data_IF_668081300202
#
_entry.id   IF_668081300202
#
_cell.length_a   1.000
_cell.length_b   1.000
_cell.length_c   1.000
_cell.angle_alpha   90.00
_cell.angle_beta   90.00
_cell.angle_gamma   90.00
#
_symmetry.space_group_name_H-M   'P 1'
#
loop_
_entity.id
_entity.type
_entity.pdbx_description
1 polymer ?
#
# COMPACT_ATOMS: atom_id res chain seq x y z
N UNK A 1 7.93 6.47 -12.37
CA UNK A 1 8.66 6.31 -11.38
C UNK A 1 8.56 4.89 -10.24
N UNK A 2 9.56 4.24 -9.86
CA UNK A 2 9.36 2.70 -9.29
C UNK A 2 9.30 2.97 -7.93
N UNK A 3 8.35 2.02 -7.26
CA UNK A 3 8.80 1.16 -5.84
C UNK A 3 9.08 0.04 -6.14
N UNK A 4 9.74 -0.67 -4.85
CA UNK A 4 9.70 -2.00 -4.86
C UNK A 4 8.79 -2.65 -3.43
N UNK A 5 7.85 -3.37 -3.54
CA UNK A 5 7.30 -3.77 -2.29
C UNK A 5 8.06 -4.98 -1.73
N UNK A 6 7.13 -5.27 -0.66
CA UNK A 6 7.84 -6.29 0.64
C UNK A 6 8.20 -7.69 0.18
N UNK A 7 7.79 -8.09 -1.18
CA UNK A 7 7.91 -9.10 -1.38
C UNK A 7 9.26 -9.06 -2.35
N UNK A 8 10.03 -8.06 -2.71
CA UNK A 8 10.80 -7.66 -3.59
C UNK A 8 10.84 -7.14 -5.15
N UNK A 9 9.29 -7.28 -5.26
CA UNK A 9 8.66 -7.08 -6.79
C UNK A 9 8.80 -5.60 -7.00
N UNK A 10 9.48 -5.45 -8.20
CA UNK A 10 9.48 -3.55 -8.83
C UNK A 10 7.77 -3.18 -8.63
N UNK A 11 7.45 -2.38 -8.64
CA UNK A 11 5.93 -1.61 -9.44
C UNK A 11 6.14 -0.49 -9.62
N UNK A 12 5.86 -0.01 -11.06
CA UNK A 12 5.74 0.44 -11.67
C UNK A 12 4.79 2.08 -11.40
N UNK A 13 5.05 3.36 -10.81
CA UNK A 13 3.92 4.25 -10.35
C UNK A 13 4.33 5.07 -11.82
N UNK A 14 3.07 5.18 -12.53
CA UNK A 14 2.27 5.98 -13.48
C UNK A 14 1.84 7.30 -12.90
N UNK A 15 0.91 7.53 -12.22
CA UNK A 15 0.21 8.32 -10.80
C UNK A 15 0.86 8.17 -9.89
N UNK A 16 1.45 9.45 -9.12
CA UNK A 16 1.75 9.34 -7.48
C UNK A 16 0.90 9.63 -6.70
N UNK A 17 -0.35 10.35 -7.29
CA UNK A 17 -1.14 10.55 -6.26
C UNK A 17 -2.23 9.36 -6.16
N UNK A 18 -3.04 9.38 -7.32
CA UNK A 18 -3.46 8.41 -7.58
C UNK A 18 -3.41 6.39 -6.71
N UNK A 19 -2.01 6.74 -6.82
CA UNK A 19 -1.57 5.46 -6.21
C UNK A 19 -1.56 5.56 -4.46
N UNK A 20 -1.49 6.70 -4.24
CA UNK A 20 -1.58 7.28 -2.47
C UNK A 20 -2.71 6.76 -2.29
N UNK A 21 -3.70 7.60 -2.97
CA UNK A 21 -5.15 7.25 -2.82
C UNK A 21 -5.89 5.67 -2.67
N UNK A 22 -5.46 5.64 -3.72
CA UNK A 22 -5.44 3.18 -3.41
C UNK A 22 -4.68 3.02 -2.55
N UNK A 23 -4.12 3.28 -1.79
CA UNK A 23 -3.14 2.58 -0.84
C UNK A 23 -4.01 2.66 0.61
N UNK A 24 -4.53 4.41 0.75
CA UNK A 24 -5.06 4.42 1.85
C UNK A 24 -6.48 3.80 1.55
N UNK A 25 -7.15 3.79 0.67
CA UNK A 25 -8.21 3.11 0.48
C UNK A 25 -8.34 1.48 1.00
N UNK A 26 -7.56 0.61 0.22
CA UNK A 26 -7.34 -0.42 1.17
C UNK A 26 -6.63 -0.75 2.22
N UNK A 27 -6.42 0.34 2.79
CA UNK A 27 -5.63 0.24 4.26
C UNK A 27 -6.93 0.20 4.87
N UNK A 28 -8.01 0.94 4.90
CA UNK A 28 -9.25 1.56 5.53
C UNK A 28 -9.75 0.49 5.23
N UNK A 29 -10.07 -0.54 4.79
CA UNK A 29 -11.39 -1.44 4.23
C UNK A 29 -11.16 -3.03 5.01
N UNK A 30 -10.55 -2.83 6.32
CA UNK A 30 -10.90 -4.04 6.98
C UNK A 30 -11.93 -3.62 8.17
N UNK A 31 -13.00 -4.39 8.19
CA UNK A 31 -14.46 -4.75 9.10
C UNK A 31 -13.57 -5.91 9.87
N UNK A 32 -13.77 -5.48 10.89
CA UNK A 32 -13.78 -5.99 12.35
C UNK A 32 -14.40 -7.23 12.71
N UNK A 33 -15.98 -7.80 11.92
CA UNK A 33 -16.14 -8.48 11.75
C UNK A 33 -15.60 -10.28 11.00
N UNK A 34 -14.85 -9.48 10.06
CA UNK A 34 -14.83 -10.77 9.24
C UNK A 34 -14.09 -11.48 9.79
N UNK A 35 -14.36 -13.08 9.14
CA UNK A 35 -13.81 -14.27 9.77
C UNK A 35 -12.49 -14.46 9.38
N UNK A 36 -11.37 -13.78 8.53
CA UNK A 36 -10.53 -13.58 7.77
C UNK A 36 -9.10 -13.02 8.51
N UNK A 37 -9.47 -12.76 9.83
CA UNK A 37 -8.16 -11.51 10.22
C UNK A 37 -6.75 -11.82 9.85
N UNK A 38 -6.28 -13.21 9.47
CA UNK A 38 -5.07 -13.79 9.38
C UNK A 38 -5.03 -12.90 7.18
N UNK A 39 -5.67 -13.40 7.02
CA UNK A 39 -5.55 -12.67 5.70
C UNK A 39 -5.12 -10.76 5.61
N UNK A 40 -6.23 -10.29 6.46
CA UNK A 40 -6.20 -9.27 6.76
C UNK A 40 -4.89 -8.44 7.19
N UNK A 41 -4.32 -9.22 8.30
CA UNK A 41 -3.14 -8.73 8.75
C UNK A 41 -1.94 -9.02 7.47
N UNK A 42 -1.93 -9.79 6.96
CA UNK A 42 -0.89 -9.78 5.91
C UNK A 42 -1.32 -8.45 4.69
N UNK A 43 -3.00 -8.29 4.23
CA UNK A 43 -3.01 -7.14 3.46
C UNK A 43 -2.60 -5.98 3.67
N UNK A 44 -3.47 -5.56 5.61
CA UNK A 44 -2.62 -4.13 6.13
C UNK A 44 -1.32 -4.18 6.28
N UNK A 45 -0.52 -5.19 6.25
CA UNK A 45 1.12 -5.03 6.48
C UNK A 45 1.30 -4.53 4.78
N UNK A 46 1.18 -5.16 3.98
CA UNK A 46 1.21 -4.60 2.24
C UNK A 46 1.54 -3.68 2.38
N UNK A 47 -0.59 -2.89 2.25
CA UNK A 47 -0.92 -2.02 1.62
C UNK A 47 0.11 -0.84 2.85
N UNK A 48 0.51 -0.84 3.96
CA UNK A 48 1.11 -0.24 4.94
C UNK A 48 2.12 0.44 4.34
N UNK A 49 2.78 -0.87 3.69
CA UNK A 49 4.54 -1.23 3.13
C UNK A 49 4.51 -0.06 1.78
N UNK A 50 3.50 -0.18 0.86
CA UNK A 50 3.39 0.44 -0.06
C UNK A 50 2.97 1.80 -0.01
N UNK A 51 2.01 2.27 0.72
CA UNK A 51 1.92 3.68 1.08
C UNK A 51 3.24 4.78 1.53
N UNK A 52 3.80 3.73 1.96
CA UNK A 52 5.08 4.30 3.18
C UNK A 52 6.03 4.61 2.15
N UNK A 53 6.32 3.92 0.73
CA UNK A 53 7.25 3.68 0.34
C UNK A 53 6.53 5.16 -0.76
N UNK A 54 5.17 5.35 -1.43
CA UNK A 54 5.00 6.41 -1.91
C UNK A 54 4.85 7.71 -1.08
N UNK A 55 4.52 7.72 0.15
CA UNK A 55 4.74 8.67 0.74
C UNK A 55 6.55 9.63 0.56
N UNK A 56 7.55 8.70 0.82
CA UNK A 56 8.88 8.88 0.74
C UNK A 56 8.97 9.36 -0.62
N UNK A 57 8.65 8.61 -2.18
CA UNK A 57 8.48 8.84 -3.11
C UNK A 57 8.22 10.53 -3.30
N UNK A 58 7.33 10.72 -2.82
CA UNK A 58 6.09 12.25 -2.82
C UNK A 58 7.23 13.45 -2.11
N UNK A 59 7.59 12.53 -1.12
CA UNK A 59 8.90 13.77 -0.32
C UNK A 59 10.04 14.09 -1.10
N UNK A 60 10.72 13.05 -1.99
CA UNK A 60 11.74 13.60 -2.93
C UNK A 60 11.85 14.00 -4.08
N UNK A 61 10.46 14.44 -4.37
CA UNK A 61 10.25 15.68 -5.87
C UNK A 61 9.39 17.18 -5.31
#
# INVERSE_FOLDING_TARGET
MYITDISGEKIKITDLQAAISQANMFLGYFDANEPFRDFEEVQKKYWKDILQKLQALAQLN
#
